data_IF_871389574955
#
_entry.id   IF_871389574955
#
_cell.length_a   1.000
_cell.length_b   1.000
_cell.length_c   1.000
_cell.angle_alpha   90.00
_cell.angle_beta   90.00
_cell.angle_gamma   90.00
#
_symmetry.space_group_name_H-M   'P 1'
#
loop_
_entity.id
_entity.type
_entity.pdbx_description
1 polymer ?
#
# COMPACT_ATOMS: atom_id res chain seq x y z
N UNK A 1 -28.18 -10.31 21.61
CA UNK A 1 -27.06 -9.58 20.95
C UNK A 1 -26.54 -10.70 21.13
N UNK A 2 -26.14 -11.03 19.20
CA UNK A 2 -24.88 -11.94 18.85
C UNK A 2 -23.57 -11.64 19.40
N UNK A 3 -22.81 -12.02 20.40
CA UNK A 3 -21.20 -11.82 20.07
C UNK A 3 -20.64 -11.89 18.86
N UNK A 4 -20.12 -11.03 18.44
CA UNK A 4 -19.45 -10.66 17.46
C UNK A 4 -18.11 -11.97 17.20
N UNK A 5 -18.22 -12.51 16.55
CA UNK A 5 -16.85 -13.62 16.12
C UNK A 5 -16.30 -13.30 14.97
N UNK A 6 -14.95 -13.92 14.59
CA UNK A 6 -14.35 -13.96 13.79
C UNK A 6 -13.85 -15.45 13.62
N UNK A 7 -13.15 -15.40 12.27
CA UNK A 7 -12.22 -16.81 12.51
C UNK A 7 -11.01 -16.58 12.61
N UNK A 8 -10.23 -17.32 13.27
CA UNK A 8 -8.92 -17.55 13.52
C UNK A 8 -7.97 -17.48 12.53
N UNK A 9 -6.99 -16.91 11.99
CA UNK A 9 -6.20 -17.24 10.36
C UNK A 9 -5.09 -18.33 10.98
N UNK A 10 -4.85 -18.91 12.41
CA UNK A 10 -3.78 -19.85 11.84
C UNK A 10 -4.36 -21.08 12.47
N UNK A 11 -5.59 -21.74 13.01
CA UNK A 11 -6.25 -22.85 13.46
C UNK A 11 -7.88 -22.64 12.49
N UNK A 12 -8.23 -21.75 11.97
CA UNK A 12 -9.97 -21.62 11.55
C UNK A 12 -11.08 -21.66 12.03
N UNK A 13 -10.57 -21.62 13.63
CA UNK A 13 -12.00 -21.87 14.39
C UNK A 13 -12.37 -20.49 14.42
N UNK A 14 -13.76 -20.60 14.81
CA UNK A 14 -14.81 -19.29 15.33
C UNK A 14 -14.47 -19.12 16.91
N UNK A 15 -14.23 -17.66 16.81
CA UNK A 15 -13.38 -17.42 18.35
C UNK A 15 -14.11 -15.78 18.21
N UNK A 16 -13.99 -15.34 20.34
CA UNK A 16 -14.60 -13.87 20.10
C UNK A 16 -13.50 -12.85 19.05
N UNK A 17 -14.65 -11.85 18.56
CA UNK A 17 -13.70 -11.14 17.25
C UNK A 17 -13.10 -9.82 18.70
N UNK A 18 -13.19 -9.75 19.26
CA UNK A 18 -12.03 -9.01 20.52
C UNK A 18 -11.15 -9.92 20.80
N UNK A 19 -10.83 -10.99 20.47
CA UNK A 19 -9.76 -11.83 21.13
C UNK A 19 -8.25 -11.38 20.51
N UNK A 20 -7.44 -11.15 21.20
CA UNK A 20 -6.03 -11.09 20.72
C UNK A 20 -5.18 -12.05 20.63
N UNK A 21 -5.28 -12.96 21.41
CA UNK A 21 -4.53 -14.31 21.32
C UNK A 21 -5.74 -15.35 21.09
N UNK A 22 -6.08 -16.46 20.38
CA UNK A 22 -6.70 -17.40 19.87
C UNK A 22 -6.76 -18.11 21.29
N UNK A 23 -7.68 -18.47 22.17
CA UNK A 23 -8.02 -19.14 22.94
C UNK A 23 -7.83 -20.85 22.89
N UNK A 24 -8.22 -21.33 21.41
CA UNK A 24 -8.21 -22.59 20.53
C UNK A 24 -6.75 -23.01 20.91
N UNK A 25 -5.16 -22.47 20.14
CA UNK A 25 -3.85 -22.38 19.70
C UNK A 25 -3.21 -21.77 20.28
N UNK A 26 -3.41 -20.38 20.79
CA UNK A 26 -2.25 -20.08 21.38
C UNK A 26 -1.98 -18.60 20.67
N UNK A 27 -2.14 -18.49 19.49
CA UNK A 27 -2.04 -17.19 18.19
C UNK A 27 -1.87 -16.39 18.65
N UNK A 28 -0.77 -15.21 18.32
CA UNK A 28 -0.93 -14.14 18.16
C UNK A 28 -1.89 -13.37 17.57
N UNK A 29 -3.28 -13.17 17.34
CA UNK A 29 -4.13 -12.48 16.70
C UNK A 29 -3.57 -10.83 16.03
N UNK A 30 -2.85 -10.07 16.73
CA UNK A 30 -2.97 -8.74 16.61
C UNK A 30 -1.59 -8.92 15.22
N UNK A 31 -0.92 -9.73 15.94
CA UNK A 31 0.63 -9.99 14.92
C UNK A 31 0.34 -10.35 13.88
N UNK A 32 -0.16 -11.75 13.71
CA UNK A 32 -0.65 -12.21 12.73
C UNK A 32 -1.95 -11.52 11.48
N UNK A 33 -2.68 -11.10 12.13
CA UNK A 33 -3.57 -10.00 11.41
C UNK A 33 -3.10 -8.77 10.98
N UNK A 34 -2.02 -7.79 11.16
CA UNK A 34 -1.21 -6.76 11.11
C UNK A 34 -0.52 -7.41 9.59
N UNK A 35 0.27 -8.89 9.85
CA UNK A 35 1.39 -9.90 8.44
C UNK A 35 0.02 -9.81 7.56
N UNK A 36 -0.71 -10.96 8.25
CA UNK A 36 -2.23 -11.35 7.01
C UNK A 36 -2.28 -10.53 6.47
N UNK A 37 -2.75 -9.27 6.88
CA UNK A 37 -3.55 -8.25 6.16
C UNK A 37 -2.72 -6.87 4.82
N UNK A 38 -1.53 -7.47 5.14
CA UNK A 38 -0.38 -6.96 4.41
C UNK A 38 -0.13 -8.15 3.07
N UNK A 39 -0.26 -9.13 3.57
CA UNK A 39 0.02 -10.53 2.25
C UNK A 39 -1.33 -10.15 1.39
N UNK A 40 -3.02 -10.57 2.05
CA UNK A 40 -4.49 -10.35 1.54
C UNK A 40 -4.39 -9.16 0.65
N UNK A 41 -3.56 -7.58 1.11
CA UNK A 41 -3.48 -6.49 -0.22
C UNK A 41 -2.69 -6.89 -1.10
N UNK A 42 -1.47 -7.54 -0.97
CA UNK A 42 -0.37 -7.50 -2.21
C UNK A 42 -0.97 -8.87 -2.77
N UNK A 43 -1.47 -10.21 -2.57
CA UNK A 43 -2.16 -11.06 -3.37
C UNK A 43 -3.46 -10.02 -3.90
N UNK A 44 -4.65 -9.12 -3.52
CA UNK A 44 -5.48 -8.45 -4.21
C UNK A 44 -4.87 -7.32 -5.79
N UNK A 45 -3.85 -7.32 -5.25
CA UNK A 45 -3.34 -6.06 -6.50
C UNK A 45 -2.64 -7.19 -7.68
N UNK A 46 -3.42 -8.56 -7.63
CA UNK A 46 -3.23 -9.78 -9.02
C UNK A 46 -4.88 -9.94 -9.27
N UNK A 47 -5.67 -9.48 -8.43
CA UNK A 47 -6.71 -9.96 -8.32
C UNK A 47 -7.54 -9.52 -10.18
N UNK A 48 -8.77 -10.20 -10.13
CA UNK A 48 -8.94 -9.89 -12.11
C UNK A 48 -9.73 -8.48 -11.97
N UNK A 49 -10.59 -8.43 -10.93
CA UNK A 49 -11.83 -7.37 -10.68
C UNK A 49 -10.62 -5.71 -10.35
N UNK A 50 -10.87 -4.52 -11.51
CA UNK A 50 -10.69 -3.91 -10.88
C UNK A 50 -10.95 -2.83 -9.58
N UNK A 51 -11.55 -2.89 -9.28
CA UNK A 51 -12.31 -2.61 -7.94
C UNK A 51 -11.56 -2.92 -6.88
N UNK A 52 -11.36 -4.62 -6.55
CA UNK A 52 -10.61 -5.29 -5.60
C UNK A 52 -9.35 -4.34 -5.73
N UNK A 53 -9.02 -4.32 -7.12
CA UNK A 53 -6.79 -4.05 -7.12
C UNK A 53 -7.08 -2.34 -6.69
N UNK A 54 -7.99 -1.70 -7.04
CA UNK A 54 -8.21 -0.16 -6.99
C UNK A 54 -7.77 -0.18 -5.02
N UNK A 55 -9.15 -0.66 -4.25
CA UNK A 55 -9.40 -0.79 -3.04
C UNK A 55 -7.84 -1.81 -2.45
N UNK A 56 -7.41 -2.15 -2.29
CA UNK A 56 -5.82 -2.57 -2.17
C UNK A 56 -5.07 -1.53 -2.53
N UNK A 57 -4.76 -0.69 -3.63
CA UNK A 57 -3.69 0.26 -3.93
C UNK A 57 -4.31 1.42 -2.44
N UNK A 58 -5.16 1.90 -2.34
CA UNK A 58 -5.09 2.67 -1.37
C UNK A 58 -5.15 2.68 -0.35
N UNK A 59 -5.56 1.24 -0.04
CA UNK A 59 -5.10 0.68 1.77
C UNK A 59 -3.95 0.57 1.65
N UNK A 60 -3.37 0.28 0.41
CA UNK A 60 -1.44 -0.02 0.78
C UNK A 60 -0.94 1.54 1.17
N UNK A 61 -1.63 2.25 0.07
CA UNK A 61 -1.17 3.90 0.18
C UNK A 61 -0.99 4.54 1.57
N UNK A 62 -2.51 4.51 2.39
CA UNK A 62 -2.94 4.66 3.68
C UNK A 62 -1.39 3.80 4.79
N UNK A 63 -1.48 2.56 4.68
CA UNK A 63 -0.55 2.28 5.22
C UNK A 63 0.91 2.42 5.60
N UNK A 64 1.61 3.11 4.33
CA UNK A 64 2.74 4.22 3.91
C UNK A 64 3.92 2.86 4.28
N UNK A 65 3.69 1.65 3.95
CA UNK A 65 4.55 0.42 4.05
C UNK A 65 5.83 0.75 2.68
N UNK A 66 7.21 0.96 3.28
CA UNK A 66 8.24 0.65 2.13
C UNK A 66 7.89 -0.28 1.32
N UNK A 67 7.91 -1.65 2.06
CA UNK A 67 8.16 -2.83 1.16
C UNK A 67 7.20 -3.11 0.15
N UNK A 68 6.55 -2.75 0.27
CA UNK A 68 5.32 -2.81 -0.66
C UNK A 68 5.21 -1.85 -1.92
N UNK A 69 5.84 -0.94 -2.16
CA UNK A 69 6.36 0.25 -3.76
C UNK A 69 6.72 -0.52 -4.83
N UNK A 70 7.40 -1.85 -4.68
CA UNK A 70 7.68 -2.27 -5.67
C UNK A 70 6.50 -2.64 -6.80
N UNK A 71 5.23 -3.57 -5.60
CA UNK A 71 4.35 -4.38 -5.49
C UNK A 71 3.58 -3.04 -6.95
N UNK A 72 3.50 -2.50 -5.61
CA UNK A 72 2.16 -1.52 -6.42
C UNK A 72 2.47 -0.61 -7.77
N UNK A 73 3.67 -0.63 -8.02
CA UNK A 73 4.50 -0.39 -9.70
C UNK A 73 4.40 -1.51 -10.65
N UNK A 74 4.48 -2.41 -10.12
CA UNK A 74 4.49 -3.89 -11.28
C UNK A 74 2.43 -4.04 -11.12
N UNK A 75 1.80 -3.61 -10.39
CA UNK A 75 0.40 -3.57 -10.44
C UNK A 75 -0.09 -2.64 -12.05
N UNK A 76 0.74 -1.42 -11.75
CA UNK A 76 0.28 -0.32 -12.66
C UNK A 76 0.89 -0.80 -13.78
N UNK A 77 2.36 -1.37 -14.16
CA UNK A 77 2.82 -1.83 -15.26
C UNK A 77 1.96 -3.16 -16.11
N UNK A 78 1.26 -3.70 -14.95
CA UNK A 78 0.96 -5.09 -15.58
C UNK A 78 -0.69 -4.65 -15.94
N UNK A 79 -1.33 -3.13 -16.18
CA UNK A 79 -2.85 -2.77 -16.54
C UNK A 79 -2.37 -1.37 -16.91
N UNK A 80 -1.31 -1.81 -18.49
CA UNK A 80 -1.07 -0.07 -18.65
C UNK A 80 -2.04 0.87 -19.34
N UNK A 81 -3.42 -0.24 -19.66
CA UNK A 81 -4.44 0.98 -20.50
C UNK A 81 -5.38 1.29 -19.55
N UNK A 82 -5.30 1.17 -17.87
CA UNK A 82 -6.29 1.44 -16.97
C UNK A 82 -5.22 2.39 -16.36
N UNK A 83 -5.59 3.73 -17.17
CA UNK A 83 -4.99 4.99 -16.41
C UNK A 83 -5.36 5.18 -15.20
N UNK A 84 -7.10 4.90 -14.12
CA UNK A 84 -6.80 5.38 -13.45
C UNK A 84 -6.26 4.57 -12.44
N UNK A 85 -5.93 3.44 -12.32
CA UNK A 85 -5.45 2.62 -11.79
C UNK A 85 -4.05 2.93 -11.68
N UNK A 86 -3.35 3.42 -12.82
CA UNK A 86 -1.84 4.09 -12.48
C UNK A 86 -1.63 5.10 -12.05
N UNK A 87 -2.89 6.21 -12.35
CA UNK A 87 -2.67 7.37 -10.88
C UNK A 87 -2.83 6.72 -9.61
N UNK A 88 -4.12 5.92 -9.03
CA UNK A 88 -4.21 5.84 -8.14
C UNK A 88 -2.74 5.52 -7.43
N UNK A 89 -2.00 4.32 -8.37
CA UNK A 89 -0.70 3.63 -7.63
C UNK A 89 0.78 4.98 -7.67
N UNK A 90 0.23 5.81 -8.12
CA UNK A 90 0.83 7.27 -8.35
C UNK A 90 0.70 7.93 -7.06
N UNK A 91 -0.44 8.14 -6.74
CA UNK A 91 -0.91 8.48 -5.15
C UNK A 91 -0.43 7.82 -3.54
N UNK A 92 -0.57 6.37 -4.37
CA UNK A 92 -0.15 5.26 -3.08
C UNK A 92 1.44 5.69 -2.59
N UNK A 93 2.06 5.64 -3.74
CA UNK A 93 3.44 5.45 -3.92
C UNK A 93 4.40 6.85 -3.52
N UNK A 94 3.57 7.52 -3.14
CA UNK A 94 3.70 9.01 -3.09
C UNK A 94 3.97 8.94 -1.13
N UNK A 95 3.35 8.20 -0.53
CA UNK A 95 3.40 8.05 0.76
C UNK A 95 4.54 6.85 1.31
N UNK A 96 5.45 6.39 -0.08
CA UNK A 96 5.60 5.49 0.73
C UNK A 96 7.54 5.60 1.19
N UNK A 97 7.92 6.84 0.95
CA UNK A 97 9.30 7.63 1.33
C UNK A 97 10.34 7.01 0.21
N UNK A 98 11.88 6.84 0.81
CA UNK A 98 12.32 6.82 -0.98
C UNK A 98 12.09 5.51 -1.47
N UNK A 99 11.42 4.12 -0.92
CA UNK A 99 11.24 3.13 -1.78
C UNK A 99 9.99 3.55 -2.87
N UNK A 100 8.96 4.32 -2.44
CA UNK A 100 7.74 4.95 -2.89
C UNK A 100 8.19 5.73 -4.31
N UNK A 101 9.37 6.58 -4.15
CA UNK A 101 10.16 7.53 -4.94
C UNK A 101 10.74 6.78 -6.07
N UNK A 102 12.07 5.66 -5.82
CA UNK A 102 12.07 4.89 -6.63
C UNK A 102 11.46 4.03 -7.79
N UNK A 103 10.38 3.61 -6.88
CA UNK A 103 8.51 2.85 -7.73
C UNK A 103 8.20 4.09 -9.04
N UNK A 104 7.97 5.48 -8.16
CA UNK A 104 7.62 6.58 -9.29
C UNK A 104 8.28 6.94 -10.66
N UNK A 105 9.92 6.72 -9.88
CA UNK A 105 10.75 6.93 -10.80
C UNK A 105 10.77 6.08 -12.09
N UNK A 106 10.81 4.46 -11.79
CA UNK A 106 10.19 3.72 -12.60
C UNK A 106 9.11 3.69 -13.21
N UNK A 107 7.86 4.07 -12.98
CA UNK A 107 6.84 4.36 -13.44
C UNK A 107 6.75 5.51 -14.68
N UNK A 108 7.45 6.52 -13.98
CA UNK A 108 7.99 7.75 -15.28
C UNK A 108 8.66 7.76 -16.27
N UNK A 109 9.45 6.43 -16.10
CA UNK A 109 10.27 6.23 -17.40
C UNK A 109 9.75 4.51 -18.05
N UNK A 110 8.76 4.02 -17.84
CA UNK A 110 8.11 2.83 -18.05
C UNK A 110 6.77 2.73 -18.27
N UNK A 111 5.87 3.48 -17.71
CA UNK A 111 4.92 3.02 -18.03
C UNK A 111 4.01 3.49 -19.49
N UNK A 112 3.52 2.81 -20.00
CA UNK A 112 2.88 3.50 -21.34
C UNK A 112 2.22 4.26 -21.84
N UNK A 113 1.12 4.43 -20.77
CA UNK A 113 0.04 5.76 -20.54
C UNK A 113 1.02 7.43 -20.00
N UNK A 114 0.55 8.10 -21.07
CA UNK A 114 1.95 9.40 -21.12
C UNK A 114 0.84 10.28 -19.99
N UNK A 115 -0.30 10.05 -19.44
CA UNK A 115 -0.50 11.00 -18.13
C UNK A 115 0.01 10.40 -16.86
N UNK A 116 -0.02 8.96 -16.71
CA UNK A 116 0.66 8.13 -15.65
C UNK A 116 2.53 8.73 -16.00
N UNK A 117 3.35 8.80 -16.90
CA UNK A 117 4.29 9.01 -16.62
C UNK A 117 4.44 10.93 -16.34
N UNK A 118 3.76 11.63 -16.44
CA UNK A 118 3.98 12.88 -16.45
C UNK A 118 2.97 13.01 -14.58
N UNK A 119 2.16 12.29 -14.42
CA UNK A 119 1.85 12.20 -12.84
C UNK A 119 3.18 11.71 -11.98
N UNK A 120 3.70 10.57 -12.55
CA UNK A 120 4.87 9.89 -11.62
C UNK A 120 5.73 10.91 -11.78
N UNK A 121 6.45 11.88 -12.86
CA UNK A 121 7.49 12.34 -12.85
C UNK A 121 7.03 13.65 -11.89
N UNK A 122 6.34 14.72 -12.10
CA UNK A 122 5.61 15.66 -11.38
C UNK A 122 5.61 14.80 -9.56
N UNK A 123 5.04 14.15 -9.46
CA UNK A 123 5.09 13.45 -7.57
C UNK A 123 6.61 13.45 -7.46
N UNK A 124 7.84 13.10 -8.10
CA UNK A 124 8.89 12.49 -7.64
C UNK A 124 9.65 14.20 -7.69
N UNK A 125 9.31 15.02 -8.59
CA UNK A 125 9.70 16.24 -8.57
C UNK A 125 9.20 17.24 -7.01
N UNK A 126 8.03 16.66 -6.70
CA UNK A 126 7.23 17.64 -5.38
C UNK A 126 8.18 16.66 -4.40
N UNK A 127 8.55 15.56 -4.24
CA UNK A 127 9.12 14.67 -3.19
C UNK A 127 10.41 14.93 -2.95
N UNK A 128 11.01 15.19 -3.61
CA UNK A 128 12.29 16.34 -3.89
C UNK A 128 12.37 17.62 -3.23
N UNK A 129 11.63 18.34 -4.16
CA UNK A 129 11.44 19.68 -3.52
C UNK A 129 11.20 19.61 -1.66
N UNK A 130 9.80 18.62 -1.41
CA UNK A 130 9.67 18.57 0.65
C UNK A 130 10.88 18.08 0.96
N UNK A 131 12.09 17.50 0.53
CA UNK A 131 13.27 17.03 1.17
C UNK A 131 14.30 18.05 1.19
N UNK A 132 14.08 18.58 0.01
CA UNK A 132 14.87 20.12 0.24
C UNK A 132 14.98 20.96 0.73
N UNK A 133 13.02 21.27 1.08
CA UNK A 133 12.70 22.21 1.64
C UNK A 133 12.88 21.89 3.58
N UNK A 134 13.05 21.08 4.12
CA UNK A 134 13.38 20.82 5.07
C UNK A 134 13.67 22.07 6.11
N UNK A 135 13.35 22.37 6.92
CA UNK A 135 14.02 24.00 7.31
C UNK A 135 15.21 23.59 8.49
N UNK A 136 16.20 24.24 8.09
CA UNK A 136 17.22 24.30 8.58
C UNK A 136 16.96 25.55 10.02
N UNK A 137 16.02 25.41 10.99
CA UNK A 137 15.84 26.01 11.92
C UNK A 137 15.81 25.27 12.85
N UNK A 138 17.32 25.62 13.33
CA UNK A 138 17.48 26.17 14.64
C UNK A 138 16.82 27.26 15.02
N UNK A 139 16.27 27.29 16.06
CA UNK A 139 15.70 28.36 16.77
C UNK A 139 16.33 29.29 17.38
N UNK A 140 16.95 30.74 17.08
CA UNK A 140 17.54 31.13 17.51
C UNK A 140 17.88 31.55 19.21
N UNK A 141 18.83 31.29 19.68
CA UNK A 141 19.00 31.15 20.99
C UNK A 141 19.04 32.90 21.88
#
# INVERSE_FOLDING_TARGET
>A
VAEARQICPACYRLIPADAHVCPACGADLDALSARDYRVKLLAALHHPLDDVRMRAILALGLRGEPETAEALADCALRHPVDVVEGLAVVDALSHLGRAGARALARLAENHPARGVRDAAQLMTLRLRGDANAAPDQAPPA
#
